data_IF_755629118008
#
_entry.id   IF_755629118008
#
_cell.length_a   1.000
_cell.length_b   1.000
_cell.length_c   1.000
_cell.angle_alpha   90.00
_cell.angle_beta   90.00
_cell.angle_gamma   90.00
#
_symmetry.space_group_name_H-M   'P 1'
#
loop_
_entity.id
_entity.type
_entity.pdbx_description
1 polymer ?
#
# COMPACT_ATOMS: atom_id res chain seq x y z
N UNK A 1 63.73 -12.57 31.71
CA UNK A 1 62.47 -13.17 31.89
C UNK A 1 61.02 -12.65 31.14
N UNK A 2 60.40 -13.74 30.57
CA UNK A 2 59.33 -13.65 30.27
C UNK A 2 58.20 -12.38 29.32
N UNK A 3 58.55 -12.95 28.32
CA UNK A 3 57.37 -12.74 27.38
C UNK A 3 55.98 -12.19 27.46
N UNK A 4 55.39 -10.74 27.04
CA UNK A 4 53.95 -10.76 26.53
C UNK A 4 53.97 -9.43 25.42
N UNK A 5 53.87 -10.43 24.02
CA UNK A 5 52.18 -10.42 23.56
C UNK A 5 51.59 -9.30 23.63
N UNK A 6 50.63 -8.91 22.99
CA UNK A 6 50.24 -8.75 21.51
C UNK A 6 49.00 -7.77 21.66
N UNK A 7 49.05 -7.11 20.35
CA UNK A 7 47.99 -6.46 19.94
C UNK A 7 46.79 -5.66 20.34
N UNK A 8 45.53 -5.28 19.55
CA UNK A 8 45.29 -4.60 18.61
C UNK A 8 44.53 -3.18 18.54
N UNK A 9 44.60 -2.37 17.63
CA UNK A 9 43.65 -1.07 17.16
C UNK A 9 42.16 -1.66 17.27
N UNK A 10 41.42 -0.58 17.92
CA UNK A 10 40.19 -0.20 17.28
C UNK A 10 40.00 1.28 17.37
N UNK A 11 40.64 2.02 16.77
CA UNK A 11 39.96 3.21 16.07
C UNK A 11 38.59 2.66 15.22
N UNK A 12 37.59 2.84 16.36
CA UNK A 12 35.77 2.95 15.81
C UNK A 12 36.06 4.38 15.01
N UNK A 13 36.10 4.07 13.63
CA UNK A 13 35.38 5.50 12.62
C UNK A 13 33.96 5.17 12.38
N UNK A 14 33.05 5.73 13.13
CA UNK A 14 31.62 5.79 12.71
C UNK A 14 31.57 6.47 11.62
N UNK A 15 31.64 5.63 11.08
CA UNK A 15 31.53 5.96 9.38
C UNK A 15 29.93 6.48 9.22
N UNK A 16 29.73 7.77 9.75
CA UNK A 16 27.94 7.97 9.33
C UNK A 16 27.46 7.84 7.28
N UNK A 17 27.14 6.82 6.96
CA UNK A 17 26.57 6.93 5.97
C UNK A 17 25.74 7.80 5.71
N UNK A 18 25.60 9.09 5.63
CA UNK A 18 24.57 9.99 4.57
C UNK A 18 25.00 9.52 3.34
N UNK A 19 23.74 8.61 2.95
CA UNK A 19 23.60 8.52 1.59
C UNK A 19 23.16 9.69 0.98
N UNK A 20 23.98 10.81 0.11
CA UNK A 20 23.75 11.66 -0.82
C UNK A 20 23.19 10.97 -1.92
N UNK A 21 22.14 11.69 -2.09
CA UNK A 21 21.55 10.70 -3.58
C UNK A 21 21.58 11.97 -4.16
N UNK A 22 23.04 11.59 -4.87
CA UNK A 22 23.30 12.92 -5.64
C UNK A 22 22.89 12.18 -7.26
N UNK A 23 21.31 13.17 -7.92
CA UNK A 23 20.83 13.09 -9.30
C UNK A 23 21.63 12.47 -10.43
N UNK A 24 22.07 11.05 -10.67
CA UNK A 24 22.61 10.75 -11.31
C UNK A 24 22.05 11.37 -13.16
N UNK A 25 22.96 12.72 -13.52
CA UNK A 25 22.99 13.18 -14.88
C UNK A 25 22.85 11.64 -15.43
N UNK A 26 22.02 11.25 -16.48
CA UNK A 26 21.93 10.14 -17.94
C UNK A 26 22.83 11.13 -18.72
N UNK A 27 24.02 10.34 -18.91
CA UNK A 27 25.37 11.22 -20.00
C UNK A 27 24.33 9.94 -21.06
N UNK A 28 23.84 10.36 -22.46
CA UNK A 28 22.90 9.59 -22.97
C UNK A 28 24.23 8.78 -23.80
N UNK A 29 24.12 7.32 -23.83
CA UNK A 29 24.93 6.28 -24.37
C UNK A 29 23.41 4.95 -24.89
N UNK A 30 23.35 5.05 -26.38
CA UNK A 30 22.29 4.28 -26.61
C UNK A 30 21.75 3.58 -25.54
N UNK A 31 20.53 4.14 -24.69
CA UNK A 31 20.37 3.47 -23.60
C UNK A 31 19.36 2.08 -23.42
N UNK A 32 19.87 0.94 -23.07
CA UNK A 32 19.03 0.07 -22.80
C UNK A 32 18.37 0.38 -21.54
N UNK A 33 16.85 1.25 -22.10
CA UNK A 33 16.06 1.47 -21.38
C UNK A 33 15.66 0.58 -20.02
N UNK A 34 15.75 1.15 -18.58
CA UNK A 34 15.68 0.56 -17.83
C UNK A 34 14.29 1.16 -17.20
N UNK A 35 13.38 0.02 -17.45
CA UNK A 35 11.53 0.07 -17.16
C UNK A 35 12.20 0.54 -15.11
N UNK A 36 11.10 1.45 -15.08
CA UNK A 36 10.33 0.83 -13.52
C UNK A 36 10.12 0.01 -13.22
N UNK A 37 10.71 -1.27 -12.26
CA UNK A 37 9.81 -2.67 -12.53
C UNK A 37 11.18 -3.35 -11.22
N UNK A 38 10.70 -4.55 -10.69
CA UNK A 38 11.30 -5.13 -10.05
C UNK A 38 11.95 -6.20 -10.94
N UNK A 39 13.68 -6.33 -10.32
CA UNK A 39 13.85 -7.84 -10.75
C UNK A 39 13.67 -8.94 -9.96
N UNK A 40 12.77 -10.25 -10.79
CA UNK A 40 12.88 -11.39 -9.64
C UNK A 40 13.64 -11.45 -9.12
N UNK A 41 14.72 -11.39 -9.31
CA UNK A 41 16.04 -11.90 -8.75
C UNK A 41 16.67 -13.08 -8.22
N UNK A 42 16.41 -13.88 -9.13
CA UNK A 42 16.78 -15.16 -8.91
C UNK A 42 18.25 -15.76 -9.53
N UNK A 43 19.02 -16.54 -8.53
CA UNK A 43 20.43 -16.84 -9.36
C UNK A 43 19.88 -18.40 -9.94
N UNK A 44 19.05 -18.93 -10.60
CA UNK A 44 18.30 -19.79 -11.46
C UNK A 44 16.97 -19.74 -11.87
N UNK A 45 16.76 -20.40 -13.18
CA UNK A 45 15.19 -20.10 -13.69
C UNK A 45 14.21 -20.25 -12.91
N UNK A 46 13.42 -19.88 -12.82
CA UNK A 46 11.87 -20.20 -11.71
C UNK A 46 10.80 -19.75 -12.66
N UNK A 47 9.74 -20.65 -12.24
CA UNK A 47 8.27 -20.52 -12.14
C UNK A 47 8.00 -18.97 -12.04
N UNK A 48 7.27 -17.94 -13.20
CA UNK A 48 6.71 -16.75 -13.02
C UNK A 48 5.24 -17.28 -13.15
N UNK A 49 4.99 -16.36 -12.52
CA UNK A 49 3.41 -16.88 -12.41
C UNK A 49 2.55 -15.11 -12.23
N UNK A 50 1.23 -15.24 -12.20
CA UNK A 50 0.71 -13.71 -12.63
C UNK A 50 0.42 -13.35 -11.29
N UNK A 51 0.71 -12.30 -10.86
CA UNK A 51 0.41 -10.94 -9.49
C UNK A 51 -1.03 -10.78 -9.00
N UNK A 52 -1.46 -10.90 -10.08
CA UNK A 52 -2.93 -10.32 -10.67
C UNK A 52 -4.24 -11.31 -11.25
N UNK A 53 -5.17 -11.23 -11.40
CA UNK A 53 -6.21 -11.90 -11.99
C UNK A 53 -6.15 -10.57 -12.94
N UNK A 54 -6.34 -11.05 -14.98
CA UNK A 54 -6.66 -10.38 -15.81
C UNK A 54 -6.82 -11.10 -17.32
N UNK A 55 -6.49 -10.61 -18.31
CA UNK A 55 -6.33 -10.93 -19.48
C UNK A 55 -5.34 -10.94 -19.94
N UNK A 56 -4.55 -11.93 -21.05
CA UNK A 56 -2.85 -12.04 -21.76
C UNK A 56 -3.54 -10.84 -22.60
N UNK A 57 -2.43 -9.93 -23.28
CA UNK A 57 -2.57 -8.63 -24.04
C UNK A 57 -1.23 -8.69 -25.12
N UNK A 58 -0.28 -8.84 -24.64
CA UNK A 58 0.55 -9.23 -25.46
C UNK A 58 1.76 -10.48 -25.44
N UNK A 59 2.24 -11.03 -26.10
CA UNK A 59 3.05 -12.11 -26.11
C UNK A 59 4.18 -11.46 -27.29
N UNK A 60 5.18 -11.00 -27.10
CA UNK A 60 6.35 -10.27 -27.95
C UNK A 60 7.55 -11.33 -27.42
N UNK A 61 8.33 -11.85 -28.54
CA UNK A 61 9.57 -12.08 -28.25
C UNK A 61 10.83 -11.04 -28.57
N UNK A 62 11.72 -10.88 -27.74
CA UNK A 62 12.79 -9.92 -28.12
C UNK A 62 13.99 -10.59 -28.85
N UNK A 63 14.75 -9.50 -29.54
CA UNK A 63 15.96 -9.98 -30.46
C UNK A 63 16.85 -11.06 -29.90
N UNK A 64 16.76 -11.11 -28.60
CA UNK A 64 17.78 -12.49 -27.33
C UNK A 64 16.70 -13.59 -27.95
N UNK A 65 15.38 -14.06 -27.91
CA UNK A 65 14.71 -14.83 -27.91
C UNK A 65 13.80 -14.81 -26.70
N UNK A 66 13.53 -14.64 -25.88
CA UNK A 66 13.09 -14.20 -24.55
C UNK A 66 11.72 -13.70 -24.96
N UNK A 67 10.80 -13.66 -23.87
CA UNK A 67 9.76 -13.66 -24.00
C UNK A 67 9.14 -12.17 -23.20
N UNK A 68 8.68 -11.09 -23.52
CA UNK A 68 7.55 -10.43 -23.09
C UNK A 68 6.15 -10.63 -22.66
N UNK A 69 5.44 -10.95 -21.33
CA UNK A 69 4.28 -11.03 -21.59
C UNK A 69 3.78 -10.29 -20.93
N UNK A 70 2.16 -9.46 -21.05
CA UNK A 70 1.64 -8.44 -20.71
C UNK A 70 0.02 -9.13 -20.04
N UNK A 71 -0.41 -8.96 -18.85
CA UNK A 71 -1.67 -8.79 -18.49
C UNK A 71 -2.48 -7.75 -18.12
N UNK A 72 -3.28 -7.31 -18.61
CA UNK A 72 -4.00 -6.41 -18.69
C UNK A 72 -5.09 -6.71 -17.08
N UNK A 73 -5.03 -6.13 -16.45
CA UNK A 73 -6.29 -5.92 -15.18
C UNK A 73 -6.76 -4.37 -14.86
N UNK A 74 -8.30 -4.29 -14.19
CA UNK A 74 -8.59 -3.26 -14.31
C UNK A 74 -8.67 -2.95 -12.52
N UNK A 75 -8.59 -1.76 -12.09
CA UNK A 75 -8.40 -1.41 -10.62
C UNK A 75 -9.22 -0.57 -10.70
N UNK A 76 -10.38 -0.53 -9.26
CA UNK A 76 -11.19 0.39 -8.75
C UNK A 76 -9.71 1.31 -7.66
N UNK A 77 -10.41 3.22 -7.20
CA UNK A 77 -9.70 3.63 -6.74
C UNK A 77 -10.46 4.94 -6.43
N UNK A 78 -10.57 5.34 -5.37
CA UNK A 78 -11.31 6.35 -4.69
C UNK A 78 -10.20 7.24 -4.94
N UNK A 79 -10.56 8.36 -5.69
CA UNK A 79 -10.31 9.92 -6.17
C UNK A 79 -11.20 10.98 -6.07
N UNK A 80 -11.06 12.22 -5.25
CA UNK A 80 -11.79 13.47 -6.13
C UNK A 80 -13.53 13.19 -5.69
N UNK A 81 -13.37 12.14 -4.56
CA UNK A 81 -15.19 12.01 -3.92
C UNK A 81 -15.50 11.06 -4.93
N UNK A 82 -15.39 10.38 -6.19
CA UNK A 82 -15.55 9.03 -7.06
C UNK A 82 -14.92 8.00 -6.88
N UNK A 83 -15.54 6.89 -7.55
CA UNK A 83 -14.59 5.73 -7.63
C UNK A 83 -14.28 5.85 -9.08
N UNK A 84 -13.03 5.65 -9.89
CA UNK A 84 -12.39 5.31 -10.52
C UNK A 84 -12.31 4.25 -11.36
N UNK A 85 -12.57 3.72 -12.30
CA UNK A 85 -11.96 2.12 -12.82
C UNK A 85 -10.77 2.47 -13.87
N UNK A 86 -9.50 2.32 -13.41
CA UNK A 86 -8.48 2.31 -14.10
C UNK A 86 -7.84 0.80 -14.81
N UNK A 87 -7.81 0.44 -16.49
CA UNK A 87 -7.15 -0.42 -17.15
C UNK A 87 -5.46 -0.41 -16.97
N UNK A 88 -4.77 -1.51 -16.52
CA UNK A 88 -4.07 -1.19 -16.91
C UNK A 88 -3.01 -2.78 -17.38
N UNK A 89 -1.74 -2.62 -17.86
CA UNK A 89 -1.33 -3.96 -17.62
C UNK A 89 -0.18 -4.51 -16.95
N UNK A 90 0.20 -5.61 -16.39
CA UNK A 90 1.42 -5.80 -15.47
C UNK A 90 2.06 -6.36 -16.82
N UNK A 91 3.14 -6.28 -16.99
CA UNK A 91 4.48 -6.79 -17.59
C UNK A 91 5.41 -7.74 -16.79
N UNK A 92 5.52 -9.29 -17.48
CA UNK A 92 6.41 -10.19 -16.98
C UNK A 92 7.29 -10.18 -17.97
N UNK A 93 8.44 -9.98 -17.87
CA UNK A 93 9.79 -9.49 -18.79
C UNK A 93 10.82 -10.46 -19.12
N UNK A 94 11.52 -10.72 -20.10
CA UNK A 94 12.86 -11.17 -19.98
C UNK A 94 12.83 -12.68 -19.76
N UNK A 95 11.18 -13.56 -19.90
CA UNK A 95 11.19 -14.84 -19.99
C UNK A 95 11.88 -15.71 -21.17
N UNK A 96 12.24 -16.98 -20.38
CA UNK A 96 13.09 -18.04 -21.27
C UNK A 96 11.87 -18.93 -22.21
N UNK A 97 10.52 -19.07 -21.49
CA UNK A 97 10.21 -19.93 -22.29
C UNK A 97 8.68 -19.48 -21.29
N UNK A 98 7.43 -19.41 -22.31
CA UNK A 98 5.85 -18.91 -21.74
C UNK A 98 5.35 -20.37 -21.63
N UNK A 99 4.49 -20.31 -20.58
CA UNK A 99 3.81 -21.41 -20.28
C UNK A 99 2.86 -21.82 -21.72
N UNK A 100 2.53 -23.51 -21.73
CA UNK A 100 2.22 -24.19 -23.29
C UNK A 100 0.82 -23.72 -23.56
N UNK A 101 0.02 -23.18 -22.73
CA UNK A 101 -1.49 -22.94 -22.94
C UNK A 101 -1.61 -21.90 -22.87
N UNK A 102 -0.29 -20.67 -23.00
CA UNK A 102 -0.79 -19.19 -22.48
C UNK A 102 -0.98 -18.57 -24.20
N UNK A 103 -2.19 -18.39 -24.61
CA UNK A 103 -2.56 -17.56 -25.60
C UNK A 103 -2.94 -15.74 -25.51
N UNK A 104 -3.14 -15.28 -26.47
CA UNK A 104 -4.00 -13.62 -26.42
C UNK A 104 -5.34 -13.61 -26.01
N UNK A 105 -5.82 -13.14 -25.52
CA UNK A 105 -7.10 -13.15 -24.35
C UNK A 105 -7.65 -13.87 -23.63
N UNK A 106 -6.45 -14.82 -23.43
CA UNK A 106 -6.90 -16.06 -22.47
C UNK A 106 -7.09 -15.08 -21.28
N UNK A 107 -8.15 -15.25 -19.92
CA UNK A 107 -8.44 -15.01 -18.97
C UNK A 107 -7.22 -15.56 -17.87
N UNK A 108 -6.90 -15.27 -17.02
CA UNK A 108 -5.52 -15.87 -15.91
C UNK A 108 -6.21 -15.50 -14.82
N UNK A 109 -5.89 -16.57 -13.86
CA UNK A 109 -6.15 -16.02 -12.16
C UNK A 109 -4.75 -15.51 -11.93
N UNK A 110 -4.59 -14.69 -10.38
CA UNK A 110 -3.66 -14.57 -9.48
C UNK A 110 -3.14 -16.20 -9.60
N UNK A 111 -1.69 -16.07 -9.45
CA UNK A 111 -1.17 -17.49 -9.55
C UNK A 111 -0.87 -18.14 -10.49
N UNK A 112 -1.32 -17.91 -11.46
CA UNK A 112 -1.20 -18.89 -12.97
C UNK A 112 0.00 -18.79 -13.53
N UNK A 113 0.67 -19.38 -13.75
CA UNK A 113 2.23 -19.67 -14.25
C UNK A 113 2.19 -19.11 -15.76
N UNK A 114 3.08 -18.12 -15.88
CA UNK A 114 3.76 -17.44 -17.23
C UNK A 114 4.32 -18.04 -18.01
N UNK A 115 5.49 -18.14 -17.31
CA UNK A 115 6.51 -18.54 -18.04
C UNK A 115 7.73 -19.28 -17.17
N UNK A 116 8.96 -19.26 -17.47
CA UNK A 116 9.92 -19.25 -16.75
C UNK A 116 10.69 -18.06 -17.10
N UNK A 117 11.21 -17.54 -16.18
CA UNK A 117 11.99 -16.35 -15.45
C UNK A 117 13.48 -17.14 -16.39
N UNK A 118 14.30 -15.82 -15.75
CA UNK A 118 15.79 -16.00 -16.06
C UNK A 118 15.85 -14.77 -15.29
N UNK A 119 17.46 -14.98 -15.00
CA UNK A 119 17.74 -13.74 -13.68
C UNK A 119 18.04 -12.09 -14.30
N UNK A 120 17.82 -12.21 -15.45
CA UNK A 120 17.58 -10.61 -15.76
C UNK A 120 15.49 -10.18 -16.36
N UNK A 121 15.13 -11.60 -15.33
CA UNK A 121 13.84 -11.34 -15.46
C UNK A 121 13.03 -10.17 -14.77
N UNK A 122 12.35 -9.32 -14.95
CA UNK A 122 11.74 -8.25 -14.79
C UNK A 122 10.39 -8.36 -14.86
N UNK A 123 9.54 -8.14 -13.55
CA UNK A 123 7.85 -7.06 -13.57
C UNK A 123 8.25 -5.43 -13.37
N UNK A 124 7.16 -5.22 -14.08
CA UNK A 124 6.54 -3.74 -14.45
C UNK A 124 5.13 -3.42 -14.64
N UNK A 125 4.80 -2.42 -14.77
CA UNK A 125 3.30 -2.49 -15.14
C UNK A 125 3.53 -1.42 -16.04
N UNK A 126 2.59 -0.93 -16.60
CA UNK A 126 1.97 -0.24 -17.97
C UNK A 126 1.21 0.27 -18.37
N UNK A 127 0.36 1.76 -18.64
CA UNK A 127 -0.75 2.00 -19.11
C UNK A 127 -0.35 3.45 -20.25
N UNK A 128 -1.37 3.76 -21.18
CA UNK A 128 -1.21 4.32 -22.13
C UNK A 128 -1.50 5.84 -21.37
N UNK A 129 -1.83 6.06 -20.07
CA UNK A 129 -2.12 7.54 -19.60
C UNK A 129 -1.28 7.32 -18.29
N UNK A 130 -0.91 8.56 -17.87
CA UNK A 130 -0.40 8.27 -16.40
C UNK A 130 -1.74 8.56 -15.44
N UNK A 131 -2.04 7.23 -14.94
CA UNK A 131 -3.07 6.76 -14.14
C UNK A 131 -2.32 7.38 -12.46
N UNK A 132 -4.00 7.94 -11.81
CA UNK A 132 -3.62 8.71 -11.08
C UNK A 132 -3.27 7.35 -9.45
N UNK A 133 -3.68 6.63 -9.53
CA UNK A 133 -3.29 4.95 -8.54
C UNK A 133 -2.11 5.15 -8.46
N UNK A 134 -1.53 5.05 -9.89
CA UNK A 134 0.06 3.92 -9.88
C UNK A 134 1.07 5.40 -9.73
N UNK A 135 0.69 6.93 -9.97
CA UNK A 135 1.18 7.83 -9.76
C UNK A 135 1.74 8.31 -8.12
N UNK A 136 0.53 7.52 -7.38
CA UNK A 136 0.25 7.96 -6.16
C UNK A 136 1.09 6.64 -5.52
N UNK A 137 1.02 5.68 -6.14
CA UNK A 137 1.60 4.38 -5.16
C UNK A 137 3.39 3.72 -5.74
N UNK A 138 3.20 3.51 -6.76
CA UNK A 138 4.84 3.69 -7.25
C UNK A 138 5.83 4.70 -6.83
N UNK A 139 6.73 4.52 -6.33
CA UNK A 139 8.33 5.07 -5.52
C UNK A 139 8.71 5.57 -6.69
N UNK A 140 9.00 4.60 -7.71
CA UNK A 140 10.16 5.31 -8.84
C UNK A 140 9.16 6.24 -9.88
N UNK A 141 9.76 7.12 -10.26
CA UNK A 141 9.35 7.91 -11.67
C UNK A 141 9.03 7.34 -12.53
N UNK A 142 8.00 7.66 -13.11
CA UNK A 142 7.08 6.68 -14.47
C UNK A 142 8.46 7.03 -15.73
N UNK A 143 8.53 6.07 -16.41
CA UNK A 143 9.31 6.45 -17.52
C UNK A 143 8.13 6.59 -18.89
N UNK A 144 8.42 7.21 -19.49
CA UNK A 144 7.48 6.78 -20.86
C UNK A 144 8.55 6.66 -22.40
N UNK A 145 7.33 5.11 -22.44
CA UNK A 145 8.55 4.45 -23.87
C UNK A 145 7.33 4.31 -25.14
N UNK A 146 7.45 4.69 -26.22
CA UNK A 146 6.76 4.33 -27.33
C UNK A 146 5.16 5.41 -26.65
N UNK A 147 3.98 4.41 -26.85
CA UNK A 147 2.47 5.02 -26.31
C UNK A 147 2.34 4.31 -24.88
N UNK A 148 3.10 4.22 -24.15
CA UNK A 148 2.89 3.74 -22.96
C UNK A 148 3.93 4.54 -21.60
N UNK A 149 3.23 4.29 -20.59
CA UNK A 149 4.31 4.97 -19.16
C UNK A 149 4.29 3.74 -18.63
N UNK A 150 5.23 3.14 -18.22
CA UNK A 150 5.95 2.12 -17.41
C UNK A 150 6.09 2.66 -15.87
N UNK A 151 5.55 2.06 -14.71
CA UNK A 151 5.70 2.37 -13.20
C UNK A 151 6.13 0.98 -12.42
N UNK A 152 6.92 1.57 -11.57
CA UNK A 152 7.00 0.36 -10.52
C UNK A 152 5.78 -0.02 -9.46
N UNK A 153 5.42 -1.55 -10.32
CA UNK A 153 4.46 -2.04 -9.25
C UNK A 153 4.09 -2.25 -8.08
N UNK A 154 4.90 -0.96 -7.20
CA UNK A 154 4.86 -1.29 -5.67
C UNK A 154 4.13 -1.62 -4.98
N UNK A 155 2.74 -1.44 -4.91
CA UNK A 155 1.42 -1.63 -4.51
C UNK A 155 1.01 -2.84 -4.30
N UNK A 156 1.69 -3.94 -5.58
CA UNK A 156 1.57 -5.17 -5.06
C UNK A 156 2.16 -5.99 -3.52
N UNK A 157 3.15 -5.46 -3.11
CA UNK A 157 3.63 -5.54 -1.75
C UNK A 157 3.01 -5.16 -0.77
N UNK A 158 2.41 -6.72 0.09
CA UNK A 158 1.95 -6.80 1.09
C UNK A 158 1.84 -5.48 2.17
N UNK A 159 3.16 -4.69 2.49
CA UNK A 159 3.61 -4.34 3.57
C UNK A 159 3.56 -2.55 3.20
N UNK A 160 3.38 -2.30 1.57
CA UNK A 160 2.73 -0.78 1.26
C UNK A 160 1.16 -1.10 1.10
N UNK A 161 0.78 0.53 2.00
CA UNK A 161 -0.37 0.92 2.12
C UNK A 161 -1.25 1.45 0.93
N UNK A 162 -2.05 0.76 0.02
CA UNK A 162 -3.05 0.97 -0.70
C UNK A 162 -3.64 1.69 -0.69
N UNK A 163 -3.49 3.78 -0.42
CA UNK A 163 -4.17 4.59 -0.05
C UNK A 163 -5.36 5.04 -0.38
N UNK A 164 -5.58 4.31 -2.20
CA UNK A 164 -6.77 5.22 -2.65
C UNK A 164 -7.77 3.48 -2.59
N UNK A 165 -7.55 2.63 -1.79
CA UNK A 165 -8.63 1.58 -1.94
C UNK A 165 -9.73 1.99 -0.76
N UNK A 166 -8.98 3.24 0.42
CA UNK A 166 -9.95 3.42 1.17
C UNK A 166 -11.07 5.27 0.65
N UNK A 167 -12.03 4.69 1.06
CA UNK A 167 -13.10 5.29 0.35
C UNK A 167 -13.00 6.90 1.37
N UNK A 168 -12.55 7.67 1.09
CA UNK A 168 -13.05 9.42 1.46
C UNK A 168 -14.33 9.34 1.71
N UNK A 169 -14.01 10.05 3.09
CA UNK A 169 -15.55 10.67 3.98
C UNK A 169 -15.62 11.97 4.21
N UNK A 170 -16.56 12.95 3.46
CA UNK A 170 -16.82 13.92 3.70
C UNK A 170 -16.70 14.56 5.14
N UNK A 171 -17.50 13.60 5.89
CA UNK A 171 -17.74 13.71 7.62
C UNK A 171 -17.02 12.63 8.61
N UNK A 172 -16.01 12.54 9.40
CA UNK A 172 -15.99 11.12 10.07
C UNK A 172 -17.26 10.88 11.03
N UNK A 173 -17.60 12.01 11.15
CA UNK A 173 -18.78 11.49 12.44
C UNK A 173 -20.21 11.36 11.44
N UNK A 174 -20.58 11.44 10.27
CA UNK A 174 -21.52 10.99 9.48
C UNK A 174 -21.29 9.66 9.21
N UNK A 175 -19.90 9.44 8.96
CA UNK A 175 -19.43 7.73 8.68
C UNK A 175 -19.44 7.08 9.89
N UNK A 176 -19.81 7.05 10.95
CA UNK A 176 -20.03 6.92 11.88
C UNK A 176 -21.17 6.65 12.56
N UNK A 177 -21.79 7.39 12.25
CA UNK A 177 -23.32 7.57 12.50
C UNK A 177 -23.75 6.60 11.44
N UNK A 178 -23.43 6.53 10.33
CA UNK A 178 -23.91 5.82 9.05
C UNK A 178 -23.46 4.39 9.32
N UNK A 179 -22.38 3.74 10.17
CA UNK A 179 -21.65 2.14 10.65
C UNK A 179 -22.45 2.26 11.72
N UNK A 180 -22.91 3.03 12.58
CA UNK A 180 -23.88 2.79 13.80
C UNK A 180 -25.06 2.14 13.54
N UNK A 181 -26.20 3.21 12.56
CA UNK A 181 -26.98 2.81 12.12
C UNK A 181 -26.88 1.23 11.17
N UNK A 182 -26.61 1.07 10.08
CA UNK A 182 -26.56 -0.18 9.46
C UNK A 182 -26.18 -1.25 10.26
N UNK A 183 -25.50 -1.32 11.59
CA UNK A 183 -25.55 -1.75 12.66
C UNK A 183 -26.47 -2.34 13.32
N UNK A 184 -27.65 -0.90 13.68
CA UNK A 184 -28.86 -0.92 14.51
C UNK A 184 -29.90 -2.10 13.56
N UNK A 185 -29.91 -1.62 12.15
CA UNK A 185 -30.81 -2.10 11.63
C UNK A 185 -30.71 -3.71 11.59
N UNK A 186 -29.88 -4.32 11.61
CA UNK A 186 -29.20 -5.66 11.86
C UNK A 186 -30.02 -6.65 13.23
N UNK A 187 -30.56 -5.44 14.02
CA UNK A 187 -31.03 -5.83 15.40
C UNK A 187 -29.61 -7.04 16.62
N UNK A 188 -28.96 -6.85 16.52
CA UNK A 188 -27.96 -7.46 16.85
C UNK A 188 -28.90 -7.10 18.27
N UNK A 189 -27.97 -8.38 19.38
CA UNK A 189 -28.09 -8.08 20.94
C UNK A 189 -27.04 -7.07 21.26
N UNK A 190 -27.12 -6.31 22.23
CA UNK A 190 -26.18 -5.01 22.94
C UNK A 190 -25.56 -5.37 23.96
N UNK A 191 -25.08 -6.74 23.51
CA UNK A 191 -24.57 -7.68 24.65
C UNK A 191 -22.90 -8.19 24.21
N UNK A 192 -22.08 -7.64 25.12
CA UNK A 192 -20.40 -8.04 25.15
C UNK A 192 -19.53 -6.94 23.70
N UNK A 193 -19.54 -7.50 22.48
CA UNK A 193 -19.04 -6.76 21.47
C UNK A 193 -19.83 -7.49 20.23
N UNK A 194 -19.91 -6.84 19.23
CA UNK A 194 -20.37 -7.05 17.95
C UNK A 194 -18.94 -6.49 16.86
N UNK A 195 -18.95 -7.86 15.98
CA UNK A 195 -17.65 -7.18 14.82
C UNK A 195 -19.28 -7.23 13.18
N UNK A 196 -18.73 -6.27 13.13
CA UNK A 196 -20.04 -5.43 11.94
C UNK A 196 -18.78 -4.82 10.96
N UNK A 197 -18.54 -5.17 9.57
CA UNK A 197 -17.31 -4.51 8.44
C UNK A 197 -18.06 -4.91 7.23
N UNK A 198 -18.01 -3.77 6.50
CA UNK A 198 -18.76 -4.13 4.90
C UNK A 198 -17.17 -3.54 4.10
N UNK A 199 -16.55 -4.12 3.73
CA UNK A 199 -14.71 -3.76 3.13
C UNK A 199 -15.66 -2.49 2.27
N UNK A 200 -16.73 -2.50 1.72
CA UNK A 200 -16.88 -0.81 0.46
C UNK A 200 -16.99 0.33 1.39
N UNK A 201 -17.30 0.11 2.52
CA UNK A 201 -18.04 1.32 3.51
C UNK A 201 -17.49 1.38 4.60
N UNK A 202 -16.86 0.52 5.23
CA UNK A 202 -16.31 0.84 6.35
C UNK A 202 -14.40 1.22 6.41
N UNK A 203 -14.12 0.63 5.04
CA UNK A 203 -12.68 0.73 4.59
C UNK A 203 -12.47 2.73 4.12
N UNK A 204 -12.46 3.33 5.09
CA UNK A 204 -12.40 4.87 5.40
C UNK A 204 -10.96 5.62 4.89
N UNK A 205 -11.03 6.54 4.77
CA UNK A 205 -10.16 7.90 4.52
C UNK A 205 -10.85 9.13 5.25
N UNK A 206 -10.26 10.05 5.98
CA UNK A 206 -10.68 10.73 6.76
C UNK A 206 -10.04 11.93 7.46
N UNK A 207 -10.13 12.90 7.33
CA UNK A 207 -9.52 14.32 7.81
C UNK A 207 -9.65 14.43 9.46
N UNK A 208 -8.64 14.40 10.49
CA UNK A 208 -9.04 14.50 11.63
C UNK A 208 -7.78 15.63 11.93
N UNK A 209 -8.11 16.05 13.85
CA UNK A 209 -7.35 16.66 14.43
C UNK A 209 -6.81 16.28 15.62
N UNK A 210 -5.69 15.57 15.97
CA UNK A 210 -4.97 14.99 16.96
C UNK A 210 -5.16 16.07 18.18
N UNK A 211 -5.86 15.86 19.58
CA UNK A 211 -5.60 16.84 20.42
C UNK A 211 -4.02 15.99 21.68
N UNK A 212 -4.18 14.86 20.83
CA UNK A 212 -2.33 14.41 22.05
C UNK A 212 -2.62 13.09 21.00
N UNK A 213 -1.06 12.97 21.20
CA UNK A 213 -0.23 11.79 20.66
C UNK A 213 -1.19 10.41 21.46
N UNK A 214 -0.99 9.05 20.71
CA UNK A 214 -1.60 8.03 20.89
C UNK A 214 -0.54 7.70 22.12
N UNK A 215 -1.41 6.97 23.00
CA UNK A 215 -1.41 6.33 24.86
C UNK A 215 -1.33 5.27 24.36
N UNK A 216 -0.40 4.37 25.20
CA UNK A 216 -0.04 2.97 24.84
C UNK A 216 -1.69 2.55 25.41
N UNK A 217 -1.99 1.89 24.62
CA UNK A 217 -3.24 0.61 24.64
C UNK A 217 -3.65 0.09 25.82
N UNK A 218 -5.00 0.13 26.58
CA UNK A 218 -5.36 -1.00 27.29
C UNK A 218 -6.56 -1.92 26.74
N UNK A 219 -5.56 -3.21 26.84
CA UNK A 219 -6.01 -4.60 25.66
C UNK A 219 -7.06 -4.64 26.06
N UNK A 220 -8.35 -4.96 24.66
CA UNK A 220 -9.87 -5.34 24.96
C UNK A 220 -9.91 -6.48 24.21
N UNK A 221 -10.77 -7.17 24.86
CA UNK A 221 -11.46 -8.54 24.48
C UNK A 221 -11.30 -8.80 22.69
N UNK A 222 -12.82 -7.41 22.55
CA UNK A 222 -13.04 -6.45 21.55
C UNK A 222 -12.27 -6.71 20.53
N UNK A 223 -11.36 -5.49 21.01
CA UNK A 223 -9.64 -5.89 20.32
C UNK A 223 -8.83 -7.06 19.81
N UNK A 224 -8.74 -7.83 21.03
CA UNK A 224 -7.99 -9.24 19.84
C UNK A 224 -8.66 -9.42 19.16
N UNK A 225 -10.30 -9.90 19.40
CA UNK A 225 -10.93 -10.93 18.44
C UNK A 225 -11.11 -9.88 17.17
N UNK A 226 -11.84 -8.73 17.24
CA UNK A 226 -10.90 -7.70 15.30
C UNK A 226 -9.68 -8.48 14.96
N UNK A 227 -8.56 -8.12 15.74
CA UNK A 227 -7.60 -8.57 14.89
C UNK A 227 -7.12 -9.98 14.78
N UNK A 228 -7.70 -10.77 15.31
CA UNK A 228 -7.55 -12.13 14.89
C UNK A 228 -8.44 -12.90 13.56
N UNK A 229 -9.78 -12.15 13.49
CA UNK A 229 -10.87 -11.83 12.75
C UNK A 229 -10.53 -11.77 11.49
N UNK A 230 -9.45 -10.09 11.31
CA UNK A 230 -9.21 -9.75 10.19
C UNK A 230 -7.94 -9.85 9.55
N UNK A 231 -7.66 -10.12 10.65
CA UNK A 231 -5.05 -9.79 10.93
C UNK A 231 -4.91 -11.24 10.76
N UNK A 232 -5.43 -12.59 11.22
CA UNK A 232 -4.56 -13.67 11.32
C UNK A 232 -3.84 -13.58 12.98
N UNK A 233 -3.76 -12.38 13.46
CA UNK A 233 -2.72 -12.51 14.14
C UNK A 233 -3.11 -11.29 15.48
N UNK A 234 -2.93 -11.56 16.76
CA UNK A 234 -3.27 -10.53 17.92
C UNK A 234 -1.94 -9.84 18.35
N UNK A 235 -2.37 -8.66 19.38
CA UNK A 235 -1.46 -7.47 19.73
C UNK A 235 -0.55 -6.88 18.33
N UNK A 236 -1.87 -6.84 17.35
CA UNK A 236 -1.14 -5.81 16.37
C UNK A 236 -1.07 -4.64 16.36
N UNK A 237 -2.34 -3.73 17.27
CA UNK A 237 -2.29 -2.90 17.40
C UNK A 237 -1.43 -2.26 19.14
N UNK A 238 -0.93 -1.39 19.39
CA UNK A 238 -0.35 -1.50 20.62
C UNK A 238 -1.09 0.10 21.53
N UNK A 239 -1.19 0.92 20.80
CA UNK A 239 -1.83 2.48 21.52
C UNK A 239 -2.66 2.80 20.55
N UNK A 240 -3.17 4.13 21.25
CA UNK A 240 -4.81 4.44 20.89
C UNK A 240 -4.66 5.84 21.15
N UNK A 241 -6.05 6.13 20.22
CA UNK A 241 -6.42 7.75 20.54
C UNK A 241 -8.23 7.83 21.02
N UNK A 242 -8.43 7.50 21.95
CA UNK A 242 -10.01 7.68 22.50
C UNK A 242 -10.23 9.21 22.14
N UNK A 243 -11.53 9.50 21.59
CA UNK A 243 -12.25 10.90 21.11
C UNK A 243 -13.37 10.72 21.64
N UNK A 244 -12.64 11.32 23.63
CA UNK A 244 -14.08 11.20 24.21
C UNK A 244 -14.51 12.56 23.96
N UNK A 245 -14.49 13.73 23.44
CA UNK A 245 -15.14 14.59 22.75
C UNK A 245 -16.29 14.16 21.78
N UNK A 246 -16.13 13.38 21.76
CA UNK A 246 -16.95 12.77 20.27
C UNK A 246 -17.22 11.58 20.45
N UNK A 247 -19.47 11.18 20.15
CA UNK A 247 -20.12 10.19 20.75
C UNK A 247 -21.04 10.06 19.56
N UNK A 248 -21.28 8.86 19.26
CA UNK A 248 -22.57 8.51 18.50
C UNK A 248 -23.05 7.16 19.41
N UNK A 249 -24.58 8.00 19.67
CA UNK A 249 -25.14 7.27 20.44
C UNK A 249 -24.96 6.46 21.62
N UNK A 250 -24.12 7.45 22.68
CA UNK A 250 -23.36 6.78 23.64
C UNK A 250 -21.92 6.45 23.54
N UNK A 251 -21.85 5.74 22.32
CA UNK A 251 -20.54 5.00 22.10
C UNK A 251 -19.42 6.09 21.98
N UNK A 252 -18.11 5.63 22.83
CA UNK A 252 -17.22 6.44 22.46
C UNK A 252 -15.91 5.95 20.91
N UNK A 253 -16.01 6.66 19.29
CA UNK A 253 -14.57 5.95 19.06
C UNK A 253 -13.22 5.96 19.21
N UNK A 254 -12.75 5.36 19.08
CA UNK A 254 -11.08 4.73 19.44
C UNK A 254 -10.72 4.33 18.17
N UNK A 255 -9.50 5.31 18.07
CA UNK A 255 -8.81 4.84 16.88
C UNK A 255 -7.51 3.94 17.48
N UNK A 256 -7.23 3.11 17.00
CA UNK A 256 -5.63 2.16 17.40
C UNK A 256 -4.69 2.06 16.21
N UNK A 257 -3.42 1.89 16.60
CA UNK A 257 -2.78 1.84 16.14
C UNK A 257 -1.85 1.32 16.22
N UNK A 258 -0.59 0.56 14.86
CA UNK A 258 0.25 -0.13 14.97
C UNK A 258 1.55 0.19 15.67
N UNK A 259 2.01 -1.03 15.59
CA UNK A 259 3.86 -0.65 16.60
C UNK A 259 4.36 -0.22 15.27
N UNK A 260 5.00 0.81 15.40
CA UNK A 260 6.06 1.84 14.76
C UNK A 260 5.52 2.88 14.25
N UNK A 261 3.71 3.02 13.96
CA UNK A 261 3.06 3.94 13.60
C UNK A 261 3.31 4.81 14.14
N UNK A 262 2.89 4.29 15.81
CA UNK A 262 2.81 5.78 16.83
C UNK A 262 3.99 6.25 16.58
N UNK A 263 5.05 5.77 16.58
CA UNK A 263 6.45 6.84 17.02
C UNK A 263 6.85 7.34 15.39
N UNK A 264 6.54 6.81 14.17
CA UNK A 264 6.48 7.82 13.00
C UNK A 264 4.88 8.97 13.09
N UNK A 265 3.95 8.51 13.35
CA UNK A 265 3.16 9.53 13.76
C UNK A 265 3.65 10.91 14.75
N UNK A 266 4.55 10.45 15.53
CA UNK A 266 4.73 11.27 16.63
C UNK A 266 6.19 12.28 16.01
N UNK A 267 6.99 11.80 15.21
CA UNK A 267 8.21 12.32 14.48
C UNK A 267 7.93 12.99 13.41
N UNK A 268 6.71 12.65 12.68
CA UNK A 268 5.76 13.64 11.67
C UNK A 268 5.11 14.63 11.48
N UNK A 269 4.35 14.28 12.49
CA UNK A 269 2.56 14.40 12.40
C UNK A 269 2.65 15.88 13.87
N UNK A 270 2.51 17.21 13.74
CA UNK A 270 2.49 18.16 15.02
C UNK A 270 0.41 18.49 15.41
N UNK A 271 0.54 18.09 16.76
CA UNK A 271 -0.53 18.26 17.26
C UNK A 271 -1.76 19.03 16.66
N UNK A 272 -2.92 18.79 16.41
CA UNK A 272 -4.00 19.95 16.03
C UNK A 272 -3.93 20.30 14.50
N UNK A 273 -3.00 19.90 13.59
CA UNK A 273 -2.80 20.18 12.46
C UNK A 273 -3.68 18.81 11.68
N UNK A 274 -4.35 19.11 10.30
CA UNK A 274 -5.07 17.92 9.38
C UNK A 274 -4.40 16.82 9.48
N UNK A 275 -4.54 15.81 9.97
CA UNK A 275 -4.10 14.53 9.46
C UNK A 275 -5.10 13.65 8.73
N UNK A 276 -4.45 13.03 7.28
CA UNK A 276 -5.48 12.21 7.09
C UNK A 276 -5.31 10.71 7.39
N UNK A 277 -5.91 9.96 8.05
CA UNK A 277 -6.09 8.65 8.36
C UNK A 277 -6.94 8.11 7.84
N UNK A 278 -6.15 7.05 7.31
CA UNK A 278 -6.86 5.60 6.43
C UNK A 278 -6.99 4.42 7.63
N UNK A 279 -8.05 4.07 7.26
CA UNK A 279 -8.82 3.26 8.71
C UNK A 279 -9.74 2.10 8.28
N UNK A 280 -9.82 1.07 9.04
CA UNK A 280 -11.26 0.12 8.75
C UNK A 280 -11.77 0.41 10.08
N UNK A 281 -13.28 0.46 9.95
CA UNK A 281 -14.04 0.40 11.06
C UNK A 281 -14.51 -1.06 11.16
N UNK A 282 -14.91 -1.56 12.61
CA UNK A 282 -15.14 -2.82 12.61
C UNK A 282 -15.80 -3.15 13.18
N UNK A 283 -15.91 -2.99 14.64
CA UNK A 283 -16.39 -3.52 15.81
C UNK A 283 -17.19 -2.66 16.88
N UNK A 284 -17.98 -2.66 17.52
CA UNK A 284 -18.54 -1.99 18.35
C UNK A 284 -18.93 -2.99 19.76
N UNK A 285 -18.33 -2.50 20.61
CA UNK A 285 -18.00 -2.94 22.17
C UNK A 285 -19.03 -2.28 22.92
N UNK A 286 -20.01 -3.03 23.32
CA UNK A 286 -21.26 -2.84 23.90
C UNK A 286 -21.32 -2.68 25.42
N UNK A 287 -19.83 -3.25 25.92
CA UNK A 287 -19.59 -3.69 27.72
C UNK A 287 -19.09 -2.39 27.56
N UNK A 288 -17.94 -1.69 27.25
CA UNK A 288 -17.00 -0.62 26.89
C UNK A 288 -17.98 0.67 26.31
N UNK A 289 -18.83 0.40 25.40
CA UNK A 289 -19.39 1.56 25.32
C UNK A 289 -18.18 1.82 23.89
N UNK A 290 -17.70 1.36 23.13
CA UNK A 290 -16.57 2.29 21.91
C UNK A 290 -16.81 1.20 20.82
N UNK A 291 -16.36 2.47 19.77
CA UNK A 291 -16.79 1.57 18.38
C UNK A 291 -15.02 1.82 18.32
N UNK A 292 -14.70 0.68 17.43
CA UNK A 292 -13.31 0.28 17.26
C UNK A 292 -12.76 0.49 15.93
N UNK A 293 -11.75 1.38 15.93
CA UNK A 293 -11.28 1.84 14.63
C UNK A 293 -9.39 1.33 14.48
N UNK A 294 -9.74 0.91 13.40
CA UNK A 294 -7.88 0.24 13.17
C UNK A 294 -7.07 1.03 11.81
N UNK A 295 -6.55 1.95 12.32
CA UNK A 295 -5.63 3.07 11.48
C UNK A 295 -4.26 1.85 10.90
N UNK A 296 -4.70 1.67 9.42
CA UNK A 296 -3.58 1.30 8.96
C UNK A 296 -2.02 1.81 8.26
N UNK A 297 -2.90 3.80 7.83
CA UNK A 297 -1.61 4.67 7.90
C UNK A 297 -1.86 5.52 7.66
N UNK A 298 -1.33 6.72 7.98
CA UNK A 298 -1.45 8.61 7.93
C UNK A 298 -0.88 8.83 6.86
N UNK A 299 -1.63 10.41 6.17
CA UNK A 299 -0.68 11.10 5.11
C UNK A 299 -0.95 12.60 5.93
N UNK A 300 0.06 13.79 5.71
CA UNK A 300 0.22 14.97 6.47
C UNK A 300 -0.46 15.86 4.92
N UNK A 301 -0.77 14.92 3.96
CA UNK A 301 -1.71 15.88 2.64
C UNK A 301 -2.37 14.71 2.06
N UNK A 302 -3.58 15.27 1.59
CA UNK A 302 -4.31 14.62 0.84
C UNK A 302 -3.86 14.26 -0.20
N UNK A 303 -4.43 12.36 -0.83
CA UNK A 303 -3.32 11.91 -2.22
C UNK A 303 -3.86 13.10 -3.25
N UNK A 304 -5.42 13.65 -3.60
CA UNK A 304 -5.37 14.48 -4.99
C UNK A 304 -4.33 15.11 -4.64
N UNK A 305 -4.06 16.13 -3.43
CA UNK A 305 -2.49 17.05 -3.71
C UNK A 305 -1.32 16.44 -4.26
N UNK A 306 -0.85 15.24 -3.71
CA UNK A 306 0.22 14.42 -3.74
C UNK A 306 0.33 13.88 -5.04
N UNK A 307 -0.59 13.49 -5.87
CA UNK A 307 -1.51 12.88 -7.52
C UNK A 307 -0.99 13.95 -8.27
N UNK A 308 -1.31 14.92 -7.59
CA UNK A 308 -1.74 16.41 -8.92
C UNK A 308 -0.11 17.04 -9.03
N UNK A 309 0.83 17.22 -7.37
CA UNK A 309 1.87 17.50 -7.60
C UNK A 309 3.00 16.95 -8.51
N UNK A 310 2.81 15.62 -8.39
CA UNK A 310 3.14 14.46 -9.26
C UNK A 310 3.30 14.65 -10.52
N UNK A 311 1.60 14.75 -10.72
CA UNK A 311 1.66 14.47 -12.53
C UNK A 311 2.13 15.47 -13.12
N UNK A 312 1.87 16.60 -12.28
CA UNK A 312 2.59 18.18 -13.04
C UNK A 312 3.91 18.18 -12.82
N UNK A 313 4.99 17.45 -12.39
CA UNK A 313 6.31 17.50 -12.09
C UNK A 313 6.27 16.36 -13.28
N UNK A 314 6.10 15.64 -13.97
CA UNK A 314 6.22 14.62 -15.24
C UNK A 314 5.89 15.24 -16.74
N UNK A 315 5.02 16.15 -16.20
CA UNK A 315 4.60 16.75 -17.26
C UNK A 315 5.88 17.58 -18.18
N UNK A 316 6.17 18.24 -16.76
CA UNK A 316 7.10 19.21 -16.84
C UNK A 316 8.75 18.47 -17.31
N UNK A 317 9.09 17.52 -17.47
CA UNK A 317 9.79 16.78 -17.62
C UNK A 317 9.90 16.27 -19.24
N UNK A 318 8.86 16.13 -20.08
CA UNK A 318 8.57 16.00 -21.59
C UNK A 318 8.79 17.36 -22.44
#
# INVERSE_FOLDING_TARGET
MRLKNLSICLFAFVLFFTGCQSAQRQTTNKETIVYPGFRLNTEKNVSVVSDLSGRIKSIQKNESGQYDVSVQTSRQSYLNDRIETDVYEMVYGNLSTIESGLTLEQEVQRGTQIGIGTPDSYVTSRSKTLLPFMVRLSERQPVKQNDFWYFSPDWMFPHKTDFLSFRPVKSFEEALKDFYHRWEVEKEEKKGFTIHHHPDLDRIRFALKLNQYPKTLTETTSLTFTEKQFYGKENLFVFENKLDEFKISGYTPVIYWQSGFDKHLKEEYVLKNTLYVYASIYTIDHDKKLILICARDFALVPDEKVIGDRMNSFQKLQ
#
